data_IF_324111382886
#
_entry.id   IF_324111382886
#
_cell.length_a   1.000
_cell.length_b   1.000
_cell.length_c   1.000
_cell.angle_alpha   90.00
_cell.angle_beta   90.00
_cell.angle_gamma   90.00
#
_symmetry.space_group_name_H-M   'P 1'
#
loop_
_entity.id
_entity.type
_entity.pdbx_description
1 polymer ?
#
# COMPACT_ATOMS: atom_id res chain seq x y z
N UNK A 1 -29.83 -39.30 31.83
CA UNK A 1 -28.61 -38.63 32.17
C UNK A 1 -28.15 -38.01 30.75
N UNK A 2 -28.44 -36.87 30.62
CA UNK A 2 -28.18 -36.13 29.21
C UNK A 2 -26.81 -36.08 29.48
N UNK A 3 -25.68 -36.21 28.50
CA UNK A 3 -24.54 -35.77 28.45
C UNK A 3 -24.53 -34.40 27.34
N UNK A 4 -24.05 -33.38 28.59
CA UNK A 4 -24.09 -32.30 27.69
C UNK A 4 -22.76 -32.07 27.07
N UNK A 5 -22.45 -32.18 25.97
CA UNK A 5 -21.14 -32.45 25.29
C UNK A 5 -20.91 -31.10 25.57
N UNK A 6 -19.62 -30.81 26.42
CA UNK A 6 -18.84 -30.03 26.65
C UNK A 6 -17.87 -29.55 24.92
N UNK A 7 -18.77 -28.86 24.25
CA UNK A 7 -17.87 -28.28 23.08
C UNK A 7 -16.53 -27.88 23.22
N UNK A 8 -15.56 -28.18 23.33
CA UNK A 8 -14.15 -27.50 23.30
C UNK A 8 -14.44 -26.37 22.71
N UNK A 9 -13.96 -25.08 23.62
CA UNK A 9 -14.20 -23.65 23.65
C UNK A 9 -13.05 -23.49 22.69
N UNK A 10 -12.99 -22.82 21.31
CA UNK A 10 -11.61 -22.54 20.95
C UNK A 10 -10.87 -21.79 22.01
N UNK A 11 -9.51 -22.03 21.77
CA UNK A 11 -8.31 -21.17 22.70
C UNK A 11 -8.66 -19.97 22.85
N UNK A 12 -8.94 -19.43 21.27
CA UNK A 12 -8.79 -17.90 21.13
C UNK A 12 -10.24 -17.68 20.97
N UNK A 13 -11.46 -16.99 21.34
CA UNK A 13 -12.65 -16.00 20.27
C UNK A 13 -12.50 -15.37 19.31
N UNK A 14 -12.83 -15.49 18.10
CA UNK A 14 -12.83 -15.16 16.67
C UNK A 14 -12.85 -13.09 17.02
N UNK A 15 -13.26 -12.57 18.05
CA UNK A 15 -13.48 -11.21 18.37
C UNK A 15 -11.84 -11.23 18.83
N UNK A 16 -11.57 -11.93 19.41
CA UNK A 16 -9.85 -11.86 20.32
C UNK A 16 -8.80 -11.66 19.24
N UNK A 17 -9.30 -13.16 18.09
CA UNK A 17 -8.72 -12.95 16.66
C UNK A 17 -8.67 -12.02 15.87
N UNK A 18 -9.15 -11.24 16.06
CA UNK A 18 -10.25 -9.88 15.37
C UNK A 18 -9.25 -8.82 15.56
N UNK A 19 -8.89 -8.60 16.68
CA UNK A 19 -8.30 -7.88 17.33
C UNK A 19 -6.68 -8.21 17.78
N UNK A 20 -6.19 -8.77 16.96
CA UNK A 20 -4.77 -9.47 17.23
C UNK A 20 -4.58 -9.50 15.63
N UNK A 21 -5.45 -10.01 14.73
CA UNK A 21 -5.23 -9.37 13.11
C UNK A 21 -4.88 -7.94 13.07
N UNK A 22 -5.62 -7.06 13.57
CA UNK A 22 -5.64 -6.15 13.80
C UNK A 22 -4.32 -5.10 13.83
N UNK A 23 -4.22 -5.50 14.87
CA UNK A 23 -2.85 -5.33 15.80
C UNK A 23 -1.67 -5.41 14.93
N UNK A 24 -1.34 -6.64 14.01
CA UNK A 24 -0.77 -7.17 12.94
C UNK A 24 -0.39 -6.22 11.65
N UNK A 25 -1.86 -6.08 11.44
CA UNK A 25 -2.39 -5.32 10.05
C UNK A 25 -1.69 -3.86 10.06
N UNK A 26 -1.70 -3.46 11.70
CA UNK A 26 -1.75 -2.00 11.95
C UNK A 26 0.21 -1.73 11.94
N UNK A 27 0.97 -2.40 12.64
CA UNK A 27 1.93 -2.68 12.87
C UNK A 27 2.74 -2.93 11.48
N UNK A 28 2.20 -3.90 10.88
CA UNK A 28 3.03 -4.30 9.45
C UNK A 28 3.06 -3.25 8.10
N UNK A 29 1.80 -2.49 8.55
CA UNK A 29 1.51 -0.89 7.75
C UNK A 29 2.00 -0.06 7.75
N UNK A 30 2.80 0.32 9.19
CA UNK A 30 3.80 1.30 9.39
C UNK A 30 5.33 0.96 8.72
N UNK A 31 5.46 -0.60 8.99
CA UNK A 31 6.80 -0.94 8.68
C UNK A 31 7.15 -0.75 7.25
N UNK A 32 5.94 -1.85 6.74
CA UNK A 32 5.61 -1.10 5.14
C UNK A 32 6.18 0.24 4.53
N UNK A 33 4.54 1.16 5.04
CA UNK A 33 5.01 2.69 4.72
C UNK A 33 6.30 3.37 5.22
N UNK A 34 7.63 3.14 6.03
CA UNK A 34 8.57 3.24 6.21
C UNK A 34 9.83 3.02 4.73
N UNK A 35 9.38 1.60 4.30
CA UNK A 35 9.95 1.41 2.87
C UNK A 35 9.56 2.00 1.91
N UNK A 36 8.14 1.99 1.88
CA UNK A 36 7.29 2.77 0.68
C UNK A 36 7.68 4.10 0.50
N UNK A 37 8.11 4.93 1.94
CA UNK A 37 8.39 6.10 1.67
C UNK A 37 10.03 6.48 1.28
N UNK A 38 10.87 5.98 1.48
CA UNK A 38 12.22 5.71 1.14
C UNK A 38 12.17 5.37 -0.34
N UNK A 39 11.37 4.40 -0.62
CA UNK A 39 11.35 3.99 -2.34
C UNK A 39 10.49 5.08 -3.16
N UNK A 40 9.65 5.76 -2.26
CA UNK A 40 9.19 6.78 -2.95
C UNK A 40 9.69 8.02 -3.15
N UNK A 41 10.87 8.56 -2.57
CA UNK A 41 12.01 9.57 -2.27
C UNK A 41 12.87 9.47 -3.56
N UNK A 42 13.09 8.37 -4.21
CA UNK A 42 14.21 7.69 -5.05
C UNK A 42 13.24 8.31 -6.50
N UNK A 43 12.18 7.88 -6.40
CA UNK A 43 11.42 8.54 -7.84
C UNK A 43 11.21 10.06 -7.60
N UNK A 44 11.07 10.26 -6.56
CA UNK A 44 10.67 12.10 -6.52
C UNK A 44 11.85 13.03 -7.01
N UNK A 45 12.81 11.91 -6.75
CA UNK A 45 13.93 13.00 -7.56
C UNK A 45 14.23 12.96 -8.37
N UNK A 46 13.76 12.31 -9.31
CA UNK A 46 13.42 12.88 -10.95
C UNK A 46 12.86 13.88 -11.14
N UNK A 47 12.12 14.50 -10.34
CA UNK A 47 11.14 15.66 -10.47
C UNK A 47 12.20 16.89 -10.65
N UNK A 48 13.06 16.93 -9.74
CA UNK A 48 14.10 18.17 -9.12
C UNK A 48 15.47 18.06 -10.14
N UNK A 49 16.46 16.55 -10.43
CA UNK A 49 17.68 16.32 -11.26
C UNK A 49 17.49 15.00 -12.13
N UNK A 50 16.08 14.49 -12.69
CA UNK A 50 16.07 13.87 -13.56
C UNK A 50 16.50 12.36 -12.95
N UNK A 51 17.16 11.22 -14.16
CA UNK A 51 16.84 10.28 -14.03
C UNK A 51 18.58 10.27 -13.39
N UNK A 52 18.82 11.06 -13.75
CA UNK A 52 20.65 10.86 -12.86
C UNK A 52 20.50 10.73 -11.37
N UNK A 53 19.97 12.59 -10.89
CA UNK A 53 19.36 12.12 -9.16
C UNK A 53 18.38 11.10 -8.49
N UNK A 54 17.50 10.27 -9.69
CA UNK A 54 16.96 9.38 -9.14
C UNK A 54 17.72 8.25 -9.00
N UNK A 55 18.79 7.67 -9.77
CA UNK A 55 19.90 6.65 -9.76
C UNK A 55 20.58 6.95 -8.34
N UNK A 56 20.99 8.38 -8.20
CA UNK A 56 21.68 8.52 -6.98
C UNK A 56 20.90 8.10 -5.40
N UNK A 57 19.58 8.46 -5.57
CA UNK A 57 18.87 8.12 -4.32
C UNK A 57 18.61 6.80 -4.47
N UNK A 58 18.46 5.83 -5.44
CA UNK A 58 18.27 4.70 -5.14
C UNK A 58 19.47 3.87 -4.74
N UNK A 59 20.71 4.28 -5.03
CA UNK A 59 21.35 4.14 -4.71
C UNK A 59 22.21 4.38 -2.92
N UNK A 60 21.69 5.20 -2.67
CA UNK A 60 21.50 5.26 -1.39
C UNK A 60 20.73 5.03 -0.47
N UNK A 61 19.82 4.66 -1.44
CA UNK A 61 18.28 3.53 -0.48
C UNK A 61 18.91 2.59 0.06
N UNK A 62 18.87 1.80 -0.81
CA UNK A 62 19.58 0.15 -1.23
C UNK A 62 20.12 -0.34 0.47
N UNK A 63 21.25 0.53 0.99
CA UNK A 63 21.60 -0.64 2.59
C UNK A 63 20.16 0.14 3.45
N UNK A 64 19.21 0.43 3.50
CA UNK A 64 18.03 0.87 4.65
C UNK A 64 17.45 -0.08 3.94
N UNK A 65 17.20 -1.28 3.09
CA UNK A 65 16.17 -2.07 2.93
C UNK A 65 16.43 -3.24 2.23
N UNK A 66 17.54 -3.18 1.22
CA UNK A 66 17.77 -4.26 0.35
C UNK A 66 19.34 -5.01 1.08
N UNK A 67 19.45 -4.92 2.60
CA UNK A 67 20.72 -5.87 2.82
C UNK A 67 20.14 -7.15 3.17
N UNK A 68 20.80 -8.10 3.03
CA UNK A 68 20.54 -9.86 2.85
C UNK A 68 19.55 -10.19 3.41
N UNK A 69 19.25 -9.58 4.86
CA UNK A 69 17.83 -10.04 5.41
C UNK A 69 17.25 -8.84 5.73
N UNK A 70 17.38 -8.06 5.59
CA UNK A 70 16.31 -6.77 5.74
C UNK A 70 15.30 -6.17 4.69
N UNK A 71 15.80 -6.77 3.67
CA UNK A 71 14.50 -6.85 2.31
C UNK A 71 13.76 -7.77 2.84
N UNK A 72 13.74 -9.26 2.79
CA UNK A 72 12.75 -9.97 3.10
C UNK A 72 12.08 -9.94 4.17
N UNK A 73 12.37 -9.42 5.63
CA UNK A 73 11.61 -8.94 6.72
C UNK A 73 11.09 -7.53 6.57
N UNK A 74 11.43 -6.57 5.95
CA UNK A 74 11.24 -4.93 6.09
C UNK A 74 10.40 -4.91 5.03
N UNK A 75 10.60 -5.40 3.96
CA UNK A 75 9.77 -5.03 2.42
C UNK A 75 8.93 -6.38 2.46
N UNK A 76 9.50 -7.77 1.85
CA UNK A 76 8.79 -8.85 1.65
C UNK A 76 7.53 -9.07 2.79
N UNK A 77 8.53 -9.25 3.96
CA UNK A 77 7.87 -9.90 5.29
C UNK A 77 6.70 -9.12 5.74
N UNK A 78 7.01 -7.78 5.67
CA UNK A 78 5.65 -6.42 6.53
C UNK A 78 4.23 -6.10 5.54
N UNK A 79 4.89 -6.02 3.92
CA UNK A 79 4.14 -6.55 3.48
C UNK A 79 3.22 -7.25 3.03
N UNK A 80 3.30 -8.98 3.25
CA UNK A 80 2.96 -9.89 3.39
C UNK A 80 1.79 -10.14 4.47
N UNK A 81 2.75 -9.91 5.36
CA UNK A 81 1.79 -9.58 7.12
C UNK A 81 0.89 -8.98 6.59
N UNK A 82 0.99 -7.63 6.36
CA UNK A 82 -0.38 -6.91 6.25
C UNK A 82 -1.69 -7.48 5.36
N UNK A 83 -1.22 -8.01 3.80
CA UNK A 83 -2.25 -8.66 3.18
C UNK A 83 -3.03 -9.82 3.85
N UNK A 84 -2.26 -10.49 4.48
CA UNK A 84 -2.64 -11.98 4.96
C UNK A 84 -3.51 -10.92 6.36
N UNK A 85 -2.92 -11.04 7.01
CA UNK A 85 -4.05 -10.29 7.97
C UNK A 85 -5.07 -9.37 8.03
N UNK A 86 -4.85 -8.42 6.53
CA UNK A 86 -6.40 -8.22 5.77
C UNK A 86 -7.16 -9.25 5.13
N UNK A 87 -6.77 -10.15 4.65
CA UNK A 87 -7.46 -11.07 4.34
C UNK A 87 -8.18 -12.04 5.40
N UNK A 88 -7.37 -12.06 6.46
CA UNK A 88 -8.00 -13.41 7.85
C UNK A 88 -9.35 -12.55 8.08
N UNK A 89 -9.04 -10.71 8.37
CA UNK A 89 -10.15 -10.43 8.56
C UNK A 89 -11.00 -9.86 7.79
N UNK A 90 -11.07 -10.34 6.76
CA UNK A 90 -12.17 -10.27 5.88
C UNK A 90 -12.85 -11.74 6.04
N UNK A 91 -12.22 -12.89 6.08
CA UNK A 91 -12.70 -14.23 5.81
C UNK A 91 -14.28 -13.84 7.39
N UNK A 92 -13.09 -13.50 8.48
CA UNK A 92 -13.82 -13.02 10.00
C UNK A 92 -15.31 -12.08 9.45
N UNK A 93 -15.38 -11.34 8.92
CA UNK A 93 -16.70 -10.68 8.49
C UNK A 93 -17.09 -11.12 7.69
N UNK A 94 -16.74 -12.18 6.81
CA UNK A 94 -17.45 -12.67 5.46
C UNK A 94 -18.64 -13.42 6.80
N UNK A 95 -17.66 -14.46 7.87
CA UNK A 95 -18.48 -15.51 8.21
C UNK A 95 -19.22 -14.85 9.38
N UNK A 96 -19.03 -13.69 9.94
CA UNK A 96 -20.02 -13.02 11.00
C UNK A 96 -21.37 -12.37 10.55
N UNK A 97 -20.86 -12.15 8.91
CA UNK A 97 -22.40 -11.52 8.18
C UNK A 97 -23.20 -12.76 7.77
N UNK A 98 -22.75 -13.95 7.13
CA UNK A 98 -23.06 -15.09 7.15
C UNK A 98 -24.15 -15.18 8.07
N UNK A 99 -23.09 -15.76 9.49
CA UNK A 99 -24.54 -16.65 10.58
C UNK A 99 -24.96 -15.85 11.35
N UNK A 100 -24.83 -14.14 11.33
CA UNK A 100 -25.95 -13.11 11.72
C UNK A 100 -27.08 -12.49 11.31
N UNK A 101 -27.64 -12.97 9.91
CA UNK A 101 -28.85 -12.78 9.40
C UNK A 101 -28.63 -11.46 8.80
N UNK A 102 -28.04 -10.66 9.04
CA UNK A 102 -28.02 -9.02 9.29
C UNK A 102 -27.74 -8.53 7.94
N UNK A 103 -29.27 -8.33 7.18
CA UNK A 103 -29.52 -7.02 6.96
C UNK A 103 -28.79 -6.08 7.45
N UNK A 104 -27.76 -5.77 7.52
CA UNK A 104 -27.08 -4.68 8.68
C UNK A 104 -27.75 -3.45 7.11
N UNK A 105 -28.64 -2.53 7.85
CA UNK A 105 -29.10 -1.77 7.30
C UNK A 105 -27.95 -0.60 6.10
N UNK A 106 -28.14 -0.46 4.88
CA UNK A 106 -27.48 0.12 3.60
C UNK A 106 -27.61 1.13 4.40
N UNK A 107 -26.71 1.98 5.39
CA UNK A 107 -26.63 3.13 5.74
C UNK A 107 -25.55 3.35 4.72
N UNK A 108 -26.60 4.59 4.03
CA UNK A 108 -25.81 5.22 2.56
C UNK A 108 -24.57 5.76 2.70
N UNK A 109 -23.14 5.27 2.36
CA UNK A 109 -22.53 5.29 2.44
C UNK A 109 -22.36 7.00 2.25
N UNK A 110 -21.95 7.18 3.49
CA UNK A 110 -21.43 9.10 3.33
C UNK A 110 -20.20 9.08 2.15
N UNK A 111 -21.06 9.76 0.87
CA UNK A 111 -20.45 9.84 -0.22
C UNK A 111 -19.02 10.29 -0.21
N UNK A 112 -18.67 11.21 0.31
CA UNK A 112 -17.84 11.54 0.55
C UNK A 112 -15.93 11.42 1.16
N UNK A 113 -16.24 10.00 1.57
CA UNK A 113 -14.89 10.03 2.24
C UNK A 113 -14.25 8.57 1.92
N UNK A 114 -13.02 9.17 1.65
CA UNK A 114 -11.29 8.65 0.84
C UNK A 114 -11.45 7.11 1.33
N UNK A 115 -11.95 6.69 2.85
CA UNK A 115 -12.18 5.62 3.18
C UNK A 115 -12.78 4.41 2.40
N UNK A 116 -13.80 5.16 1.55
CA UNK A 116 -15.01 4.13 0.09
C UNK A 116 -14.26 3.15 -0.29
N UNK A 117 -12.97 3.44 -0.80
CA UNK A 117 -11.99 2.87 -1.68
C UNK A 117 -10.65 2.54 -0.84
N UNK A 118 -10.83 2.05 0.18
CA UNK A 118 -9.78 1.61 0.91
C UNK A 118 -9.25 0.14 0.70
N UNK A 119 -10.52 -0.42 0.96
CA UNK A 119 -10.59 -2.02 0.44
C UNK A 119 -10.38 -2.42 -0.57
N UNK A 120 -10.85 -1.84 -1.63
CA UNK A 120 -10.57 -2.14 -2.98
C UNK A 120 -9.61 -1.62 -3.31
N UNK A 121 -8.74 -0.04 -3.29
CA UNK A 121 -7.32 -0.26 -3.66
C UNK A 121 -6.62 -1.03 -2.77
N UNK A 122 -6.58 -2.07 -1.36
CA UNK A 122 -5.94 -3.23 -1.26
C UNK A 122 -5.87 -3.74 -1.70
N UNK A 123 -7.00 -4.45 -2.47
CA UNK A 123 -7.14 -5.82 -2.92
C UNK A 123 -6.50 -5.27 -4.76
N UNK A 124 -6.71 -3.71 -5.11
CA UNK A 124 -6.18 -3.57 -6.37
C UNK A 124 -4.56 -3.73 -6.32
N UNK A 125 -3.89 -3.26 -5.32
CA UNK A 125 -2.55 -3.24 -5.00
C UNK A 125 -1.72 -5.02 -5.26
N UNK A 126 -2.83 -6.01 -5.01
CA UNK A 126 -2.03 -7.61 -4.42
C UNK A 126 -1.63 -7.69 -5.89
N UNK A 127 -2.20 -7.88 -6.99
CA UNK A 127 -1.53 -7.99 -8.09
C UNK A 127 -0.79 -6.71 -8.50
N UNK A 128 -0.54 -6.02 -8.01
CA UNK A 128 -0.08 -4.52 -9.38
C UNK A 128 0.84 -4.63 -8.49
N UNK A 129 1.27 -4.93 -6.87
CA UNK A 129 2.65 -4.75 -6.17
C UNK A 129 3.43 -6.14 -6.52
N UNK A 130 2.70 -6.92 -6.82
CA UNK A 130 3.37 -8.35 -7.07
C UNK A 130 3.60 -8.64 -8.69
N UNK A 131 3.51 -8.08 -9.33
CA UNK A 131 3.35 -7.79 -10.73
C UNK A 131 4.97 -6.87 -10.97
N UNK A 132 4.95 -5.67 -10.19
CA UNK A 132 5.91 -4.63 -10.22
C UNK A 132 7.70 -5.76 -8.94
N UNK A 133 6.86 -6.28 -8.01
CA UNK A 133 8.00 -7.14 -7.62
C UNK A 133 8.55 -8.07 -8.66
N UNK A 134 7.57 -8.74 -9.37
CA UNK A 134 8.37 -9.71 -10.43
C UNK A 134 9.37 -9.08 -11.08
N UNK A 135 8.50 -8.06 -11.68
CA UNK A 135 9.45 -7.36 -12.63
C UNK A 135 10.66 -6.84 -12.49
N UNK A 136 11.15 -6.42 -11.19
CA UNK A 136 12.31 -5.63 -10.30
C UNK A 136 13.26 -6.57 -9.84
N UNK A 137 12.66 -7.70 -9.20
CA UNK A 137 13.14 -8.38 -8.32
C UNK A 137 13.56 -9.76 -8.71
N UNK A 138 12.23 -10.63 -8.70
CA UNK A 138 12.32 -11.96 -9.26
C UNK A 138 12.63 -12.27 -11.00
N UNK A 139 11.92 -11.82 -11.65
CA UNK A 139 12.86 -11.92 -13.00
C UNK A 139 14.25 -11.75 -12.72
N UNK A 140 15.22 -10.38 -12.61
CA UNK A 140 15.93 -10.29 -13.14
C UNK A 140 17.02 -11.51 -11.96
N UNK A 141 16.77 -11.73 -10.68
CA UNK A 141 17.05 -12.88 -9.89
C UNK A 141 17.48 -14.25 -10.61
N UNK A 142 16.08 -14.63 -11.39
CA UNK A 142 15.88 -15.64 -12.25
C UNK A 142 16.66 -15.74 -14.04
N UNK A 143 17.06 -14.78 -13.75
CA UNK A 143 18.24 -14.19 -15.43
C UNK A 143 19.86 -14.19 -15.00
N UNK A 144 19.85 -12.94 -13.60
CA UNK A 144 21.10 -13.40 -13.09
C UNK A 144 21.84 -13.59 -11.98
N UNK A 145 20.91 -14.33 -11.52
CA UNK A 145 20.95 -15.10 -9.50
C UNK A 145 21.01 -13.82 -9.00
N UNK A 146 21.07 -12.40 -9.27
CA UNK A 146 20.52 -11.46 -8.62
C UNK A 146 19.92 -10.43 -8.81
N UNK A 147 19.66 -8.92 -7.96
CA UNK A 147 18.90 -7.90 -8.99
C UNK A 147 19.61 -6.86 -8.27
N UNK A 148 20.43 -6.70 -7.29
CA UNK A 148 20.97 -5.57 -6.88
C UNK A 148 21.55 -4.62 -8.05
N UNK A 149 21.53 -5.60 -9.60
CA UNK A 149 22.16 -4.12 -10.27
C UNK A 149 21.43 -3.53 -10.88
N UNK A 150 19.75 -3.79 -10.30
CA UNK A 150 18.75 -3.22 -10.93
C UNK A 150 18.52 -1.71 -10.70
N UNK A 151 18.52 -0.55 -11.34
CA UNK A 151 18.51 0.82 -11.78
C UNK A 151 17.27 1.18 -12.67
N UNK A 152 17.19 2.73 -12.46
CA UNK A 152 16.33 3.16 -13.22
C UNK A 152 16.63 3.17 -14.67
N UNK A 153 17.69 2.75 -15.03
CA UNK A 153 17.69 2.33 -16.84
C UNK A 153 17.26 1.30 -17.16
N UNK A 154 17.36 -0.14 -16.03
CA UNK A 154 16.12 -1.28 -16.30
C UNK A 154 14.67 -1.14 -16.53
N UNK A 155 14.51 -0.03 -15.66
CA UNK A 155 12.90 0.47 -15.33
C UNK A 155 12.70 1.38 -16.90
N UNK A 156 13.69 1.91 -17.44
CA UNK A 156 13.03 3.10 -18.48
C UNK A 156 13.59 2.32 -19.61
N UNK A 157 14.36 1.36 -19.56
CA UNK A 157 13.77 0.70 -20.82
C UNK A 157 12.30 0.18 -20.99
N UNK A 158 11.98 -0.82 -19.84
CA UNK A 158 10.07 -0.96 -20.30
C UNK A 158 9.45 0.11 -20.34
N UNK A 159 10.10 1.71 -19.92
CA UNK A 159 8.79 2.54 -20.60
C UNK A 159 9.14 2.53 -21.92
N UNK A 160 10.26 2.70 -22.57
CA UNK A 160 10.39 2.92 -23.49
C UNK A 160 9.85 2.09 -24.87
N UNK A 161 10.35 0.68 -24.41
CA UNK A 161 10.06 -0.59 -25.36
C UNK A 161 9.11 -1.32 -25.25
N UNK A 162 8.29 -1.40 -24.23
CA UNK A 162 7.11 -1.75 -23.73
C UNK A 162 5.88 -0.54 -23.16
N UNK A 163 5.74 0.38 -23.42
CA UNK A 163 4.98 1.54 -22.72
C UNK A 163 3.29 1.61 -22.29
N UNK A 164 3.20 0.40 -23.17
CA UNK A 164 1.59 0.37 -22.67
C UNK A 164 1.44 -0.23 -21.42
N UNK A 165 2.52 -1.32 -21.19
CA UNK A 165 2.36 -2.52 -19.70
C UNK A 165 3.44 -1.89 -18.81
N UNK A 166 4.01 -0.97 -19.10
CA UNK A 166 5.25 -0.16 -18.43
C UNK A 166 4.61 0.78 -17.80
N UNK A 167 3.93 1.78 -18.58
CA UNK A 167 3.39 2.69 -17.94
C UNK A 167 1.84 2.85 -17.37
N UNK A 168 1.60 1.76 -17.95
CA UNK A 168 -0.01 1.29 -17.42
C UNK A 168 0.16 0.55 -15.80
N UNK A 169 0.86 -0.35 -15.52
CA UNK A 169 1.51 -1.00 -14.53
C UNK A 169 1.77 0.02 -12.98
N UNK A 170 3.10 1.08 -13.52
CA UNK A 170 3.64 1.47 -12.63
C UNK A 170 2.68 2.89 -11.98
N UNK A 171 1.65 3.22 -13.25
CA UNK A 171 0.09 4.47 -13.09
C UNK A 171 -0.60 3.77 -12.29
N UNK A 172 -0.62 2.67 -12.63
CA UNK A 172 -1.97 2.09 -11.51
C UNK A 172 -1.45 1.54 -9.77
N UNK A 173 -0.22 1.26 -9.84
CA UNK A 173 0.52 1.03 -8.71
C UNK A 173 0.64 1.95 -7.89
N UNK A 174 0.71 3.20 -8.73
CA UNK A 174 1.20 5.07 -7.90
C UNK A 174 -0.35 5.36 -7.30
N UNK A 175 -1.35 5.28 -8.18
CA UNK A 175 -2.12 5.96 -8.06
C UNK A 175 -2.69 5.28 -6.65
N UNK A 176 -3.23 3.74 -7.21
CA UNK A 176 -3.59 2.62 -6.27
C UNK A 176 -2.88 2.67 -4.45
N UNK A 177 -1.72 2.98 -4.52
CA UNK A 177 -0.52 3.00 -3.51
C UNK A 177 -0.83 4.52 -2.65
N UNK A 178 -0.49 5.64 -3.51
CA UNK A 178 -1.40 6.97 -2.89
C UNK A 178 -2.52 6.91 -2.04
N UNK A 179 -3.38 6.57 -3.10
CA UNK A 179 -4.62 6.41 -2.15
C UNK A 179 -5.22 5.42 -1.05
N UNK A 180 -4.32 4.40 -1.20
CA UNK A 180 -4.43 3.18 0.11
C UNK A 180 -3.61 3.88 1.10
N UNK A 181 -2.55 4.25 0.94
CA UNK A 181 -1.54 4.66 2.19
C UNK A 181 -2.37 6.18 2.99
N UNK A 182 -2.89 7.11 2.22
CA UNK A 182 -3.24 8.11 2.69
C UNK A 182 -4.73 8.24 3.39
N UNK A 183 -5.88 7.45 2.42
CA UNK A 183 -6.84 6.76 3.48
C UNK A 183 -6.53 5.81 4.30
N UNK A 184 -5.65 5.30 4.48
CA UNK A 184 -5.18 4.43 5.41
C UNK A 184 -4.66 4.93 7.03
N UNK A 185 -4.20 6.48 6.73
CA UNK A 185 -3.76 6.82 7.81
C UNK A 185 -4.57 6.78 9.18
N UNK A 186 -5.92 7.27 9.08
CA UNK A 186 -6.94 6.97 9.95
C UNK A 186 -6.91 5.95 10.73
N UNK A 187 -6.84 4.60 10.01
CA UNK A 187 -6.93 3.25 10.63
C UNK A 187 -5.64 3.45 11.54
N UNK A 188 -4.58 4.17 11.67
CA UNK A 188 -3.07 4.09 12.26
C UNK A 188 -3.31 5.18 13.50
N UNK A 189 -3.82 6.54 12.99
CA UNK A 189 -3.61 7.06 14.16
C UNK A 189 -5.23 7.45 14.78
N UNK A 190 -6.26 7.04 14.43
CA UNK A 190 -7.43 7.18 15.30
C UNK A 190 -7.53 5.91 16.51
N UNK A 191 -6.85 4.90 16.27
CA UNK A 191 -6.79 4.10 17.44
C UNK A 191 -5.77 4.47 18.61
N UNK A 192 -4.73 5.26 18.65
CA UNK A 192 -4.59 5.89 19.73
C UNK A 192 -5.32 6.79 19.84
N UNK A 193 -5.85 6.98 19.75
CA UNK A 193 -6.75 8.24 20.70
C UNK A 193 -8.26 8.24 20.89
N UNK A 194 -8.55 7.05 21.31
CA UNK A 194 -10.00 6.05 21.79
C UNK A 194 -9.64 5.78 23.40
N UNK A 195 -8.49 5.65 23.83
CA UNK A 195 -8.10 5.07 24.81
C UNK A 195 -8.29 6.09 26.11
N UNK A 196 -8.65 7.62 25.74
CA UNK A 196 -7.76 8.23 26.81
C UNK A 196 -9.37 9.52 27.31
N UNK A 197 -10.03 9.96 25.89
CA UNK A 197 -10.56 10.92 25.62
C UNK A 197 -12.29 10.41 25.77
N UNK A 198 -12.18 9.40 25.76
CA UNK A 198 -13.59 9.38 25.17
C UNK A 198 -15.02 8.82 26.46
N UNK A 199 -14.35 8.62 27.69
CA UNK A 199 -15.03 8.71 29.16
C UNK A 199 -15.74 10.05 29.65
N UNK A 200 -14.58 10.92 29.35
CA UNK A 200 -15.52 12.55 29.83
C UNK A 200 -16.20 13.31 29.46
N UNK A 201 -16.20 12.80 28.22
CA UNK A 201 -17.52 14.33 27.43
C UNK A 201 -18.61 13.40 27.25
N UNK A 202 -19.54 14.16 27.86
CA UNK A 202 -21.00 14.55 27.25
C UNK A 202 -21.33 15.76 26.63
N UNK A 203 -21.71 15.26 25.42
CA UNK A 203 -21.60 16.74 24.63
C UNK A 203 -22.75 17.72 24.74
N UNK A 204 -22.35 18.60 25.62
CA UNK A 204 -23.11 20.25 25.05
C UNK A 204 -22.44 21.14 24.12
N UNK A 205 -23.98 21.45 23.44
CA UNK A 205 -23.38 22.51 22.51
C UNK A 205 -23.98 21.87 21.10
N UNK A 206 -25.13 22.21 20.55
CA UNK A 206 -24.97 22.46 18.89
C UNK A 206 -24.34 22.71 18.22
N UNK A 207 -23.35 23.80 18.53
CA UNK A 207 -22.00 24.34 17.72
C UNK A 207 -21.45 23.51 17.57
N UNK A 208 -21.17 22.48 18.55
CA UNK A 208 -20.09 21.22 18.03
C UNK A 208 -20.55 20.70 17.09
N UNK A 209 -21.58 20.16 16.42
CA UNK A 209 -22.01 19.61 15.34
C UNK A 209 -21.43 19.90 13.95
N UNK A 210 -21.71 21.12 13.83
CA UNK A 210 -21.29 22.19 12.68
C UNK A 210 -19.76 21.94 12.58
N UNK A 211 -19.40 22.33 14.05
CA UNK A 211 -17.67 22.19 13.82
C UNK A 211 -17.07 21.02 13.69
N UNK A 212 -17.93 20.56 13.82
CA UNK A 212 -17.57 18.67 13.11
C UNK A 212 -17.60 18.47 11.89
N UNK A 213 -18.58 18.91 11.39
CA UNK A 213 -19.16 19.17 10.15
C UNK A 213 -17.85 19.05 8.72
N UNK A 214 -17.57 20.78 9.62
CA UNK A 214 -16.27 21.44 8.57
C UNK A 214 -15.17 20.90 9.29
N UNK A 215 -14.79 20.32 9.98
CA UNK A 215 -13.19 20.07 10.18
C UNK A 215 -13.63 18.20 9.40
N UNK A 216 -14.63 17.65 9.28
CA UNK A 216 -14.43 16.31 8.48
C UNK A 216 -14.12 16.49 6.87
N UNK A 217 -15.03 17.75 6.64
CA UNK A 217 -15.14 18.63 5.26
C UNK A 217 -13.67 18.60 5.04
N UNK A 218 -12.84 19.54 6.01
CA UNK A 218 -11.91 19.91 5.61
C UNK A 218 -10.71 19.03 5.36
N UNK A 219 -11.08 17.54 6.17
CA UNK A 219 -9.80 16.94 6.19
C UNK A 219 -9.94 15.86 5.21
N UNK A 220 -11.23 15.77 4.63
CA UNK A 220 -11.39 14.96 3.19
C UNK A 220 -10.66 15.60 2.09
N UNK A 221 -11.19 17.31 1.76
CA UNK A 221 -10.32 17.38 1.03
C UNK A 221 -8.60 17.70 0.77
N UNK A 222 -7.66 17.89 2.48
CA UNK A 222 -6.80 17.38 2.35
C UNK A 222 -6.10 16.09 2.36
N UNK A 223 -7.13 15.27 2.06
CA UNK A 223 -6.59 13.70 1.83
C UNK A 223 -6.85 14.01 0.45
N UNK A 224 -7.94 14.12 -0.19
CA UNK A 224 -8.48 14.40 -1.69
C UNK A 224 -7.07 15.11 -2.35
N UNK A 225 -6.31 16.54 -1.97
CA UNK A 225 -5.00 17.17 -2.31
C UNK A 225 -3.93 16.53 -2.22
N UNK A 226 -4.08 15.62 -1.30
CA UNK A 226 -2.43 14.67 -0.98
C UNK A 226 -2.89 13.40 -2.00
N UNK A 227 -3.57 12.51 -2.14
CA UNK A 227 -3.47 11.40 -2.88
C UNK A 227 -3.21 11.96 -4.35
N UNK A 228 -4.02 13.24 -4.41
CA UNK A 228 -3.83 13.79 -6.19
C UNK A 228 -2.68 14.62 -6.30
N UNK A 229 -1.79 15.57 -5.57
CA UNK A 229 -0.56 15.64 -5.80
C UNK A 229 0.99 15.09 -5.53
N UNK A 230 0.54 13.60 -4.82
CA UNK A 230 1.59 12.52 -4.93
C UNK A 230 1.02 11.79 -5.93
N UNK A 231 0.61 11.45 -6.21
CA UNK A 231 -0.21 10.90 -7.93
C UNK A 231 0.51 11.21 -8.58
N UNK A 232 0.65 12.82 -8.66
CA UNK A 232 0.94 13.37 -9.89
C UNK A 232 2.71 13.53 -9.95
N UNK A 233 2.90 13.66 -8.46
CA UNK A 233 4.38 14.20 -8.32
C UNK A 233 5.34 12.37 -8.80
N UNK A 234 4.39 11.76 -8.71
CA UNK A 234 4.92 10.39 -8.55
C UNK A 234 5.14 10.01 -10.36
N UNK A 235 4.03 10.31 -10.29
CA UNK A 235 3.95 10.00 -12.42
C UNK A 235 4.55 10.35 -13.36
N UNK A 236 5.23 12.31 -12.83
CA UNK A 236 5.79 12.86 -13.49
C UNK A 236 7.06 12.29 -13.75
N UNK A 237 7.71 11.61 -12.08
CA UNK A 237 8.74 11.15 -12.38
C UNK A 237 8.79 9.90 -13.17
N UNK A 238 8.00 8.97 -13.27
CA UNK A 238 8.20 7.86 -13.99
C UNK A 238 8.23 8.35 -15.51
N UNK A 239 7.32 9.78 -15.83
CA UNK A 239 7.81 10.09 -17.23
C UNK A 239 9.06 10.19 -17.77
N UNK A 240 9.55 10.98 -16.01
CA UNK A 240 11.02 12.36 -16.66
C UNK A 240 11.96 10.93 -16.72
N UNK A 241 12.05 10.01 -15.84
CA UNK A 241 12.69 8.45 -16.10
C UNK A 241 12.68 8.40 -17.60
N UNK A 242 11.60 8.30 -17.66
CA UNK A 242 11.19 7.32 -19.14
C UNK A 242 12.07 8.32 -20.48
N UNK A 243 12.02 9.24 -20.28
CA UNK A 243 12.40 10.60 -21.68
C UNK A 243 14.07 10.86 -21.07
N UNK A 244 14.34 10.74 -19.89
CA UNK A 244 16.04 11.82 -19.55
C UNK A 244 17.01 10.16 -19.88
N UNK A 245 16.51 9.03 -19.79
CA UNK A 245 17.31 8.12 -20.22
C UNK A 245 17.31 7.68 -21.62
N UNK A 246 18.07 8.99 -22.00
CA UNK A 246 18.67 8.71 -23.50
C UNK A 246 19.41 7.62 -23.97
N UNK A 247 20.40 6.84 -22.94
CA UNK A 247 21.47 6.51 -23.60
C UNK A 247 21.14 4.79 -22.92
N UNK A 248 20.11 3.89 -22.98
CA UNK A 248 20.08 2.92 -22.98
C UNK A 248 20.98 2.30 -24.04
N UNK A 249 22.89 1.65 -24.11
CA UNK A 249 23.29 0.73 -25.20
C UNK A 249 21.78 -0.55 -25.30
N UNK A 250 21.64 -0.85 -26.46
CA UNK A 250 20.90 -2.29 -26.96
C UNK A 250 21.30 -3.25 -25.58
N UNK A 251 20.96 -3.37 -24.90
CA UNK A 251 20.56 -4.39 -23.74
C UNK A 251 19.31 -5.41 -23.72
N UNK A 252 20.13 -6.45 -24.79
CA UNK A 252 19.67 -7.68 -25.53
C UNK A 252 19.08 -8.16 -24.07
N UNK A 253 19.68 -8.42 -22.79
CA UNK A 253 19.22 -9.07 -21.91
C UNK A 253 17.94 -8.70 -20.91
N UNK A 254 18.27 -6.93 -21.03
CA UNK A 254 16.50 -6.26 -20.50
C UNK A 254 15.71 -7.06 -22.12
N UNK A 255 15.65 -7.03 -22.80
CA UNK A 255 14.74 -7.42 -23.95
C UNK A 255 14.27 -8.73 -23.55
N UNK A 256 15.08 -9.80 -23.39
CA UNK A 256 14.89 -11.48 -23.07
C UNK A 256 14.04 -11.39 -21.73
N UNK A 257 14.65 -10.49 -20.55
CA UNK A 257 13.90 -10.47 -19.48
C UNK A 257 12.43 -10.04 -19.57
N UNK A 258 11.96 -8.78 -20.48
CA UNK A 258 10.62 -8.30 -20.77
C UNK A 258 9.59 -8.91 -21.65
N UNK A 259 10.57 -10.02 -22.28
CA UNK A 259 9.79 -10.75 -23.15
C UNK A 259 9.13 -12.31 -22.36
N UNK A 260 9.60 -12.25 -21.21
CA UNK A 260 9.00 -13.12 -20.47
C UNK A 260 7.75 -12.81 -20.02
N UNK A 261 7.52 -11.55 -19.73
CA UNK A 261 6.17 -10.98 -19.53
C UNK A 261 4.79 -10.88 -20.30
N UNK A 262 4.96 -10.99 -21.87
CA UNK A 262 4.33 -10.30 -22.76
C UNK A 262 5.08 -11.41 -23.63
#
# INVERSE_FOLDING_TARGET
>A
MSNLGTTPRPFLSLSKAYGLLTKVQTTSAVVFSTFAAIHGVQLLAANVGGAYLANHWLMVGRPFYQDEHMEGILVTGSAVTHVLAGLAKLGIRLYWNRNNNLSAAITQPNENNVLRYHGLTGYLLIPLAGLHYYLVRTLPIDYYGDSAFIDFGYVAWGLQNKPIFSYGLHTALVVAASYHMVSGIKYVFQRKSRTINDLSKVPQNGNSADEKIIKQKQNHWVQKGLITGLSLALISSIVIIGRDTKKIPLRLDFAKMYARII
#
